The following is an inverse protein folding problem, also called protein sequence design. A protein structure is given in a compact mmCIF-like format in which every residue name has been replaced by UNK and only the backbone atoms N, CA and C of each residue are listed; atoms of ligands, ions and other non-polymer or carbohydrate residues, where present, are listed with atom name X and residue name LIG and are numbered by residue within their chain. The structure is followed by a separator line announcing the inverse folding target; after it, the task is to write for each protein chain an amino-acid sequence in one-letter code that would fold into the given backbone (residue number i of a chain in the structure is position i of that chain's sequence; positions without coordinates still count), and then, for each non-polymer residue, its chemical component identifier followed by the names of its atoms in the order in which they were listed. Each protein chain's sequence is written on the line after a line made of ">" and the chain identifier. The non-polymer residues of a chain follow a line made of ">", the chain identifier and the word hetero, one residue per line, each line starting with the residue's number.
data_IF_787356292228
#
_entry.id   IF_787356292228
#
_cell.length_a   1.000
_cell.length_b   1.000
_cell.length_c   1.000
_cell.angle_alpha   90.00
_cell.angle_beta   90.00
_cell.angle_gamma   90.00
#
_symmetry.space_group_name_H-M   'P 1'
#
loop_
_entity.id
_entity.type
_entity.pdbx_description
1 polymer ?
#
# COMPACT_ATOMS: atom_id res chain seq x y z
N UNK A 1 -27.45 22.97 -2.23
CA UNK A 1 -26.66 22.85 -1.48
C UNK A 1 -25.49 22.23 -2.59
N UNK A 2 -24.18 22.83 -2.59
CA UNK A 2 -22.88 22.62 -3.44
C UNK A 2 -22.86 21.19 -2.97
N UNK A 3 -23.04 19.91 -3.52
CA UNK A 3 -22.14 19.27 -3.77
C UNK A 3 -20.52 18.92 -2.82
N UNK A 4 -20.25 17.72 -1.78
CA UNK A 4 -18.45 18.16 -1.67
C UNK A 4 -18.06 18.31 -2.86
N UNK A 5 -18.12 16.79 -3.64
CA UNK A 5 -17.66 16.77 -5.22
C UNK A 5 -17.73 18.18 -6.04
N UNK A 6 -18.53 18.81 -6.25
CA UNK A 6 -18.56 20.30 -6.79
C UNK A 6 -17.16 21.28 -6.24
N UNK A 7 -16.99 21.27 -5.51
CA UNK A 7 -16.22 21.87 -4.30
C UNK A 7 -14.96 21.50 -4.57
N UNK A 8 -14.47 20.15 -4.50
CA UNK A 8 -13.15 19.55 -4.95
C UNK A 8 -12.87 19.48 -6.18
N UNK A 9 -13.90 19.52 -7.16
CA UNK A 9 -13.88 19.81 -8.24
C UNK A 9 -12.78 21.43 -8.96
N UNK A 10 -13.61 22.02 -8.26
CA UNK A 10 -13.64 23.57 -8.43
C UNK A 10 -12.15 23.83 -7.80
N UNK A 11 -11.83 23.32 -6.65
CA UNK A 11 -10.89 23.83 -5.89
C UNK A 11 -9.57 23.24 -5.89
N UNK A 12 -9.41 22.01 -6.85
CA UNK A 12 -7.94 21.24 -7.02
C UNK A 12 -8.08 20.90 -8.99
N UNK A 13 -9.03 20.81 -9.20
CA UNK A 13 -9.24 20.47 -10.46
C UNK A 13 -9.44 21.95 -11.92
N UNK A 14 -10.01 22.85 -10.98
CA UNK A 14 -10.53 24.55 -12.13
C UNK A 14 -11.76 24.00 -12.67
N UNK A 15 -12.79 22.96 -12.24
CA UNK A 15 -14.17 22.56 -12.57
C UNK A 15 -14.41 21.45 -13.85
N UNK A 16 -13.02 21.26 -14.33
CA UNK A 16 -12.28 20.63 -15.62
C UNK A 16 -12.38 18.98 -15.09
N UNK A 17 -13.01 18.05 -14.14
CA UNK A 17 -13.40 16.65 -14.52
C UNK A 17 -13.94 16.49 -15.41
N UNK A 18 -13.85 14.97 -15.70
CA UNK A 18 -15.19 14.36 -16.41
C UNK A 18 -16.51 14.23 -15.75
N UNK A 19 -17.82 13.84 -16.83
CA UNK A 19 -19.47 13.70 -16.22
C UNK A 19 -18.62 12.14 -15.34
N UNK A 20 -18.12 11.51 -16.23
CA UNK A 20 -18.06 10.36 -15.97
C UNK A 20 -17.10 10.05 -14.37
N UNK A 21 -16.04 10.87 -13.96
CA UNK A 21 -15.09 11.34 -13.20
C UNK A 21 -16.09 11.61 -12.13
N UNK A 22 -17.18 12.84 -11.94
CA UNK A 22 -17.64 13.18 -11.22
C UNK A 22 -18.75 12.77 -10.63
N UNK A 23 -19.55 11.24 -11.45
CA UNK A 23 -20.28 10.60 -11.40
C UNK A 23 -19.96 9.28 -10.18
N UNK A 24 -18.42 9.03 -10.29
CA UNK A 24 -18.23 8.11 -9.46
C UNK A 24 -17.59 8.64 -8.23
N UNK A 25 -17.64 9.93 -8.39
CA UNK A 25 -16.97 10.47 -6.93
C UNK A 25 -18.36 11.04 -6.14
N UNK A 26 -19.42 10.98 -6.58
CA UNK A 26 -20.88 11.53 -5.74
C UNK A 26 -21.39 10.16 -5.18
N UNK A 27 -20.38 9.44 -4.95
CA UNK A 27 -20.83 8.19 -4.20
C UNK A 27 -20.11 8.38 -2.63
N UNK A 28 -19.28 9.47 -2.36
CA UNK A 28 -19.00 10.19 -1.33
C UNK A 28 -19.86 11.28 -0.72
N UNK A 29 -20.76 10.95 -1.43
CA UNK A 29 -21.45 12.50 -0.75
C UNK A 29 -22.25 12.15 0.74
N UNK A 30 -22.30 10.87 1.16
CA UNK A 30 -22.88 10.39 2.56
C UNK A 30 -21.44 9.45 2.52
N UNK A 31 -20.59 9.82 2.62
CA UNK A 31 -19.35 9.36 3.31
C UNK A 31 -18.92 9.93 4.77
N UNK A 32 -18.27 9.06 5.63
CA UNK A 32 -18.07 9.13 6.99
C UNK A 32 -17.34 10.34 6.41
N UNK A 33 -16.61 11.29 8.19
CA UNK A 33 -15.51 12.39 8.01
C UNK A 33 -13.70 12.23 7.43
N UNK A 34 -13.74 10.84 8.30
CA UNK A 34 -12.30 10.42 7.46
C UNK A 34 -12.24 9.90 6.30
N UNK A 35 -13.47 9.16 5.68
CA UNK A 35 -13.67 8.83 4.05
C UNK A 35 -13.14 10.71 3.88
N UNK A 36 -14.12 11.28 3.92
CA UNK A 36 -13.77 12.58 3.07
C UNK A 36 -12.95 13.30 3.36
N UNK A 37 -12.34 13.22 4.58
CA UNK A 37 -10.49 13.99 4.44
C UNK A 37 -9.36 13.06 3.81
N UNK A 38 -9.70 11.66 3.84
CA UNK A 38 -8.74 10.90 2.77
C UNK A 38 -8.67 11.28 1.53
N UNK A 39 -10.57 11.23 0.77
CA UNK A 39 -10.42 11.56 -0.59
C UNK A 39 -9.70 13.55 -0.86
N UNK A 40 -10.00 14.06 -0.04
CA UNK A 40 -9.53 15.57 0.00
C UNK A 40 -8.14 15.66 0.10
N UNK A 41 -7.80 14.97 0.71
CA UNK A 41 -6.20 14.71 1.13
C UNK A 41 -5.34 14.04 -0.59
N UNK A 42 -5.93 13.35 -0.62
CA UNK A 42 -5.90 12.36 -2.16
C UNK A 42 -5.45 13.70 -3.20
N UNK A 43 -6.88 14.51 -3.11
CA UNK A 43 -6.90 15.58 -4.49
C UNK A 43 -5.96 16.43 -4.29
N UNK A 44 -5.52 16.84 -2.79
CA UNK A 44 -4.12 17.80 -2.38
C UNK A 44 -2.84 17.20 -3.33
N UNK A 45 -2.85 16.04 -2.96
CA UNK A 45 -1.78 15.19 -3.22
C UNK A 45 -1.45 15.45 -5.00
N UNK A 46 -2.72 14.71 -5.74
CA UNK A 46 -2.38 14.94 -6.81
C UNK A 46 -1.97 16.37 -7.79
N UNK A 47 -2.87 17.50 -6.46
CA UNK A 47 -2.60 18.83 -7.32
C UNK A 47 -1.04 18.97 -7.15
N UNK A 48 -0.51 18.96 -5.84
CA UNK A 48 1.00 18.67 -5.44
C UNK A 48 2.12 17.74 -6.51
N UNK A 49 1.41 17.13 -7.26
CA UNK A 49 2.02 16.38 -8.05
C UNK A 49 1.14 16.74 -9.54
N UNK A 50 0.77 17.49 -9.66
CA UNK A 50 0.86 18.31 -11.14
C UNK A 50 -0.27 17.29 -11.62
N UNK A 51 -1.48 16.22 -11.61
CA UNK A 51 -2.14 15.64 -12.09
C UNK A 51 -3.07 16.82 -12.67
N UNK A 52 -3.46 16.32 -14.11
CA UNK A 52 -4.61 16.80 -14.79
C UNK A 52 -5.53 16.60 -14.64
N UNK A 53 -6.57 17.47 -14.18
CA UNK A 53 -8.10 16.63 -15.08
C UNK A 53 -8.31 15.68 -15.83
N UNK A 54 -7.81 15.71 -16.91
CA UNK A 54 -7.82 14.59 -17.88
C UNK A 54 -6.98 13.46 -17.54
N UNK A 55 -5.75 13.55 -16.80
CA UNK A 55 -5.74 12.76 -16.43
C UNK A 55 -6.00 11.57 -15.16
N UNK A 56 -7.09 12.00 -14.43
CA UNK A 56 -8.14 11.39 -13.55
C UNK A 56 -8.79 10.24 -14.02
N UNK A 57 -8.78 8.93 -14.31
CA UNK A 57 -9.84 8.43 -14.76
C UNK A 57 -10.71 8.08 -14.07
N UNK A 58 -12.02 7.76 -14.75
CA UNK A 58 -13.38 7.06 -14.57
C UNK A 58 -12.68 5.88 -13.52
N UNK A 59 -11.96 5.71 -13.82
CA UNK A 59 -11.99 4.00 -13.02
C UNK A 59 -10.93 4.55 -11.32
N UNK A 60 -10.28 5.54 -11.45
CA UNK A 60 -9.23 5.77 -10.49
C UNK A 60 -10.55 6.56 -9.54
N UNK A 61 -11.51 7.20 -10.30
CA UNK A 61 -12.50 7.88 -9.43
C UNK A 61 -13.55 7.09 -8.87
N UNK A 62 -13.75 5.57 -9.79
CA UNK A 62 -14.70 4.92 -8.77
C UNK A 62 -13.37 4.22 -7.59
N UNK A 63 -12.23 3.92 -7.77
CA UNK A 63 -11.38 3.24 -6.59
C UNK A 63 -11.75 4.18 -5.57
N UNK A 64 -11.61 5.53 -5.59
CA UNK A 64 -12.29 6.49 -4.80
C UNK A 64 -13.62 6.59 -4.23
N UNK A 65 -14.22 6.52 -4.64
CA UNK A 65 -15.79 6.23 -4.55
C UNK A 65 -16.39 5.41 -3.93
N UNK A 66 -15.67 4.03 -4.32
CA UNK A 66 -15.96 2.76 -3.68
C UNK A 66 -14.63 2.17 -2.72
N UNK A 67 -13.70 2.70 -2.84
CA UNK A 67 -12.42 2.42 -1.74
C UNK A 67 -12.65 3.10 -0.28
N UNK A 68 -12.41 4.11 -0.37
CA UNK A 68 -12.32 5.10 0.40
C UNK A 68 -13.54 4.99 1.44
N UNK A 69 -14.87 4.69 1.71
CA UNK A 69 -15.15 4.44 2.67
C UNK A 69 -15.24 3.20 3.28
N UNK A 70 -14.84 2.49 2.14
CA UNK A 70 -14.89 0.96 3.11
C UNK A 70 -13.75 1.02 3.34
N UNK A 71 -12.54 1.27 3.71
CA UNK A 71 -11.10 1.26 3.87
C UNK A 71 -10.05 2.29 5.31
N UNK A 72 -11.14 3.24 5.47
CA UNK A 72 -11.10 4.19 6.32
C UNK A 72 -11.16 3.66 7.93
N UNK A 73 -10.70 3.77 9.18
CA UNK A 73 -11.00 3.58 10.44
C UNK A 73 -12.58 3.16 10.80
N UNK A 74 -13.02 4.35 10.55
CA UNK A 74 -14.59 4.13 10.85
C UNK A 74 -15.61 3.23 10.40
N UNK A 75 -15.15 2.57 9.22
CA UNK A 75 -15.86 1.50 8.27
C UNK A 75 -15.62 0.55 9.22
N UNK A 76 -14.10 0.42 10.26
CA UNK A 76 -13.61 -0.65 10.83
C UNK A 76 -13.46 -0.95 12.07
N UNK A 77 -15.04 0.29 12.76
CA UNK A 77 -15.07 0.04 14.46
C UNK A 77 -13.38 0.46 15.08
N UNK A 78 -12.78 1.71 14.25
CA UNK A 78 -11.12 1.92 14.60
C UNK A 78 -10.48 0.98 14.54
N UNK A 79 -10.47 0.03 13.71
CA UNK A 79 -9.10 -0.65 13.52
C UNK A 79 -9.00 -0.58 11.88
N UNK A 80 -7.35 -0.82 11.51
CA UNK A 80 -6.77 -0.84 10.75
C UNK A 80 -6.91 -2.50 9.90
N UNK A 81 -7.77 -1.95 9.03
CA UNK A 81 -8.42 -3.56 7.87
C UNK A 81 -7.14 -4.04 7.48
N UNK A 82 -6.99 -5.08 7.81
CA UNK A 82 -5.56 -5.84 7.32
C UNK A 82 -5.79 -6.40 5.46
N UNK A 83 -5.28 -5.69 4.77
CA UNK A 83 -5.30 -5.57 3.29
C UNK A 83 -4.06 -6.17 2.84
N UNK A 84 -3.68 -7.54 2.25
CA UNK A 84 -2.41 -8.43 2.03
C UNK A 84 -2.63 -9.72 1.61
N UNK A 85 -1.69 -9.35 0.30
CA UNK A 85 -1.72 -10.15 -1.16
C UNK A 85 -0.65 -10.67 -1.41
N UNK A 86 -0.61 -11.78 -1.92
CA UNK A 86 0.45 -12.73 -2.82
C UNK A 86 1.04 -11.38 -3.51
N UNK A 87 2.42 -11.74 -3.54
CA UNK A 87 3.31 -10.94 -4.75
C UNK A 87 3.32 -9.32 -4.86
N UNK A 88 2.78 -8.90 -3.56
CA UNK A 88 2.87 -7.65 -3.10
C UNK A 88 4.38 -6.99 -2.83
N UNK A 89 5.10 -7.62 -2.27
CA UNK A 89 6.35 -7.11 -2.09
C UNK A 89 7.79 -7.91 -3.20
N UNK A 90 6.92 -8.13 -4.10
CA UNK A 90 8.02 -8.93 -5.01
C UNK A 90 9.74 -8.62 -5.56
N UNK A 91 9.26 -7.26 -5.88
CA UNK A 91 10.56 -6.05 -6.14
C UNK A 91 11.64 -5.44 -5.03
N UNK A 92 9.88 -5.69 -3.85
CA UNK A 92 11.24 -5.19 -2.36
C UNK A 92 12.47 -6.00 -1.98
N UNK A 93 11.69 -7.67 -2.61
CA UNK A 93 12.02 -8.68 -1.70
C UNK A 93 13.58 -8.85 -2.48
N UNK A 94 13.34 -8.52 -3.41
CA UNK A 94 15.12 -8.33 -4.82
C UNK A 94 15.50 -7.57 -3.90
N UNK A 95 15.46 -5.95 -3.66
CA UNK A 95 15.53 -4.84 -3.25
C UNK A 95 16.57 -4.92 -1.96
N UNK A 96 15.76 -5.86 -0.81
CA UNK A 96 16.43 -6.40 0.21
C UNK A 96 17.66 -7.34 -0.16
N UNK A 97 17.20 -8.31 -0.78
CA UNK A 97 17.95 -9.32 -1.43
C UNK A 97 20.09 -8.79 -1.98
N UNK A 98 19.67 -7.82 -2.35
CA UNK A 98 21.03 -7.08 -3.52
C UNK A 98 21.30 -5.89 -2.76
N UNK A 99 20.30 -5.27 -1.88
CA UNK A 99 20.85 -3.67 -1.18
C UNK A 99 22.30 -3.44 -1.11
N UNK A 100 22.49 -2.47 -1.70
CA UNK A 100 24.25 -2.02 -1.87
C UNK A 100 24.51 -1.33 -0.27
N UNK A 101 23.57 -0.64 0.39
CA UNK A 101 23.32 -0.06 1.49
C UNK A 101 23.88 -0.64 2.54
N UNK A 102 23.61 -2.15 3.16
CA UNK A 102 23.75 -3.31 3.99
C UNK A 102 24.01 -4.56 3.19
N UNK A 103 24.80 -5.76 3.79
CA UNK A 103 25.11 -6.73 3.49
C UNK A 103 25.46 -7.48 5.11
N UNK A 104 24.42 -8.35 5.47
CA UNK A 104 24.75 -8.39 6.89
C UNK A 104 25.62 -10.25 6.21
N UNK A 105 26.27 -10.57 7.35
CA UNK A 105 26.96 -11.56 7.34
C UNK A 105 26.53 -13.08 6.58
N UNK A 106 26.86 -14.54 7.02
CA UNK A 106 26.33 -15.71 6.64
C UNK A 106 24.47 -15.47 7.04
N UNK A 107 24.25 -15.46 8.15
CA UNK A 107 22.96 -15.41 8.45
C UNK A 107 22.46 -13.98 8.76
N UNK A 108 21.63 -13.46 7.97
CA UNK A 108 20.78 -12.18 8.45
C UNK A 108 19.63 -12.22 8.67
N UNK A 109 19.29 -11.51 9.63
CA UNK A 109 18.08 -11.19 10.84
C UNK A 109 16.93 -10.27 9.65
N UNK A 110 15.61 -10.69 9.14
CA UNK A 110 14.94 -9.87 8.70
C UNK A 110 13.46 -9.87 9.03
N UNK A 111 13.17 -9.13 9.75
CA UNK A 111 11.25 -8.26 10.62
C UNK A 111 10.83 -7.56 9.98
N UNK A 112 9.30 -8.31 9.53
CA UNK A 112 8.88 -8.07 8.65
C UNK A 112 7.03 -7.58 9.59
N UNK A 113 7.24 -6.08 9.82
CA UNK A 113 6.37 -5.31 10.61
C UNK A 113 5.11 -4.94 9.99
N UNK A 114 3.59 -5.46 10.00
CA UNK A 114 2.79 -5.32 9.82
C UNK A 114 2.46 -6.49 8.76
N UNK A 115 2.63 -7.49 8.59
CA UNK A 115 2.62 -8.55 7.62
C UNK A 115 1.81 -9.18 7.38
N UNK A 116 0.21 -8.80 8.68
CA UNK A 116 -1.15 -8.79 8.44
C UNK A 116 -1.50 -10.02 8.15
N UNK A 117 -2.72 -11.14 7.89
CA UNK A 117 -3.10 -12.16 7.70
C UNK A 117 -4.29 -12.29 6.62
N UNK A 118 -3.82 -13.08 6.22
CA UNK A 118 -2.89 -14.38 5.98
C UNK A 118 -1.40 -13.27 5.58
N UNK A 119 0.02 -14.06 6.06
CA UNK A 119 1.05 -13.36 6.03
C UNK A 119 1.90 -13.71 4.64
N UNK A 120 1.49 -13.55 3.44
CA UNK A 120 1.49 -14.11 2.51
C UNK A 120 2.69 -13.46 1.97
N UNK A 121 2.77 -11.66 2.07
CA UNK A 121 4.40 -11.00 1.89
C UNK A 121 5.29 -11.36 2.88
N UNK A 122 4.85 -12.08 3.88
CA UNK A 122 6.17 -12.54 4.71
C UNK A 122 6.85 -13.90 4.28
N UNK A 123 5.99 -14.79 4.02
CA UNK A 123 6.06 -16.08 3.71
C UNK A 123 6.97 -15.95 2.37
N UNK A 124 6.97 -14.96 1.29
CA UNK A 124 7.14 -14.90 0.23
C UNK A 124 8.99 -14.39 0.25
N UNK A 125 9.03 -13.42 1.18
CA UNK A 125 10.47 -13.06 2.02
C UNK A 125 11.15 -14.26 2.32
N UNK A 126 9.93 -15.29 3.08
CA UNK A 126 11.14 -16.19 3.66
C UNK A 126 11.96 -16.97 2.26
N UNK A 127 10.82 -17.53 1.63
CA UNK A 127 11.43 -18.00 -0.17
C UNK A 127 12.17 -17.68 -0.22
N UNK A 128 11.96 -16.19 -0.42
CA UNK A 128 13.24 -15.28 -1.14
C UNK A 128 14.13 -15.37 -0.43
N UNK A 129 14.39 -15.22 1.29
CA UNK A 129 15.87 -15.19 1.52
C UNK A 129 16.06 -16.48 2.44
N UNK A 130 16.45 -17.81 1.52
CA UNK A 130 16.49 -18.86 2.54
C UNK A 130 17.01 -19.13 3.60
N UNK A 131 17.82 -18.83 3.31
CA UNK A 131 19.68 -18.28 4.61
C UNK A 131 19.74 -17.25 5.23
N UNK A 132 18.11 -16.64 5.39
CA UNK A 132 18.18 -15.52 6.46
C UNK A 132 16.92 -16.00 7.94
N UNK A 133 16.81 -15.80 8.97
CA UNK A 133 15.47 -15.36 10.08
C UNK A 133 14.92 -14.48 9.34
N UNK A 134 13.57 -14.71 8.89
CA UNK A 134 12.15 -14.20 8.75
C UNK A 134 11.31 -14.00 9.85
N UNK A 135 11.26 -13.03 10.40
CA UNK A 135 10.42 -12.84 11.75
C UNK A 135 9.35 -11.72 11.16
N UNK A 136 7.99 -12.79 11.03
CA UNK A 136 6.52 -11.24 10.70
C UNK A 136 5.90 -11.14 11.86
N UNK A 137 5.88 -9.57 12.42
CA UNK A 137 5.25 -9.48 13.26
C UNK A 137 4.16 -8.24 13.02
N UNK A 138 3.00 -8.63 13.48
CA UNK A 138 1.13 -8.02 13.37
C UNK A 138 0.82 -8.64 14.96
N UNK A 139 -0.07 -7.40 15.50
CA UNK A 139 -1.02 -7.44 16.38
C UNK A 139 -2.35 -7.98 16.06
N UNK A 140 -2.48 -8.03 14.87
CA UNK A 140 -3.82 -8.88 14.70
C UNK A 140 -3.68 -10.21 14.08
N UNK A 141 -2.81 -10.91 14.58
CA UNK A 141 -2.12 -12.21 15.16
C UNK A 141 -3.71 -13.06 16.01
N UNK A 142 -4.51 -13.51 15.35
CA UNK A 142 -6.08 -14.01 16.19
C UNK A 142 -5.56 -15.26 16.41
N UNK A 143 -6.22 -15.74 17.60
CA UNK A 143 -5.88 -16.87 18.71
C UNK A 143 -6.64 -18.00 17.48
N UNK A 144 -7.95 -17.52 16.79
CA UNK A 144 -9.06 -18.23 16.08
C UNK A 144 -9.19 -17.80 15.00
N UNK A 145 -9.38 -18.65 14.04
CA UNK A 145 -9.76 -18.58 12.11
C UNK A 145 -10.30 -19.52 11.93
N UNK A 146 -12.14 -18.72 11.63
CA UNK A 146 -13.00 -19.77 10.78
C UNK A 146 -13.03 -19.40 9.61
N UNK A 147 -13.31 -20.14 8.51
CA UNK A 147 -13.58 -20.24 7.35
C UNK A 147 -14.54 -21.06 6.84
N UNK A 148 -15.57 -19.82 6.13
CA UNK A 148 -16.94 -20.96 5.27
C UNK A 148 -16.53 -21.75 4.17
N UNK A 149 -17.34 -22.38 3.82
CA UNK A 149 -17.38 -22.82 2.57
C UNK A 149 -16.83 -22.60 1.47
N UNK A 150 -17.02 -21.24 1.21
CA UNK A 150 -16.61 -20.34 0.32
C UNK A 150 -14.68 -20.01 0.11
N UNK A 151 -14.03 -20.44 1.83
CA UNK A 151 -12.74 -20.02 2.07
C UNK A 151 -13.14 -18.76 2.24
N UNK A 152 -13.60 -17.39 2.26
CA UNK A 152 -13.71 -16.60 3.42
C UNK A 152 -13.10 -17.31 4.66
N UNK A 153 -13.11 -15.73 5.20
CA UNK A 153 -12.83 -16.40 6.78
C UNK A 153 -13.10 -14.83 8.05
N UNK A 154 -13.16 -15.44 8.82
CA UNK A 154 -13.14 -14.36 10.05
C UNK A 154 -11.91 -14.87 11.16
N UNK A 155 -11.41 -13.86 11.30
CA UNK A 155 -10.34 -13.93 12.55
C UNK A 155 -10.61 -13.35 13.92
N UNK A 156 -10.83 -14.18 14.94
CA UNK A 156 -10.95 -13.91 16.64
C UNK A 156 -10.07 -14.53 17.19
N UNK A 157 -10.11 -13.38 18.56
CA UNK A 157 -9.20 -13.30 19.59
C UNK A 157 -9.17 -14.13 20.59
N UNK A 158 -8.25 -13.95 21.87
CA UNK A 158 -8.77 -15.39 22.71
C UNK A 158 -9.94 -15.11 23.55
N UNK A 159 -10.55 -13.88 23.72
CA UNK A 159 -12.04 -14.11 24.24
C UNK A 159 -13.17 -13.52 23.12
N UNK A 160 -12.65 -14.42 22.00
CA UNK A 160 -13.74 -14.85 21.23
C UNK A 160 -14.37 -13.26 20.50
N UNK A 161 -13.59 -12.29 20.49
CA UNK A 161 -14.40 -11.11 20.14
C UNK A 161 -13.72 -11.11 18.66
N UNK A 162 -14.45 -10.82 17.37
CA UNK A 162 -14.15 -10.42 16.27
C UNK A 162 -13.48 -8.92 15.76
N UNK A 163 -11.82 -9.70 15.52
CA UNK A 163 -10.90 -8.49 14.95
C UNK A 163 -10.92 -8.45 13.59
N UNK A 164 -11.21 -9.15 12.33
CA UNK A 164 -11.14 -8.70 11.05
C UNK A 164 -12.17 -9.57 10.72
N UNK A 165 -12.62 -9.83 9.58
CA UNK A 165 -13.13 -10.66 8.89
C UNK A 165 -12.98 -10.87 7.20
N UNK A 166 -12.73 -11.14 6.44
CA UNK A 166 -12.80 -11.14 4.65
C UNK A 166 -14.48 -11.26 4.30
N UNK A 167 -14.82 -10.48 3.44
CA UNK A 167 -16.24 -10.97 2.88
C UNK A 167 -15.83 -11.23 1.38
N UNK A 168 -15.05 -11.21 0.49
CA UNK A 168 -14.67 -10.70 -0.44
C UNK A 168 -14.23 -8.64 -0.53
N UNK A 169 -14.18 -8.81 -1.95
CA UNK A 169 -14.06 -7.41 -2.09
C UNK A 169 -15.23 -6.11 -1.64
N UNK A 170 -16.50 -6.87 -1.48
CA UNK A 170 -17.66 -6.26 -0.82
C UNK A 170 -18.62 -7.23 -0.10
N UNK A 171 -18.85 -6.42 1.25
CA UNK A 171 -19.58 -7.48 2.14
C UNK A 171 -21.41 -6.23 2.16
N UNK A 172 -22.10 -6.68 1.24
CA UNK A 172 -23.25 -6.00 1.16
C UNK A 172 -24.07 -6.20 2.55
N UNK A 173 -24.11 -7.40 3.53
CA UNK A 173 -24.45 -7.66 4.55
C UNK A 173 -23.58 -7.58 5.78
N UNK A 174 -23.05 -6.75 5.88
CA UNK A 174 -21.80 -6.75 7.30
C UNK A 174 -22.34 -8.01 8.47
N UNK A 175 -23.61 -7.52 8.80
CA UNK A 175 -24.55 -8.15 10.27
C UNK A 175 -24.51 -9.80 10.05
N UNK A 176 -25.21 -9.91 8.80
CA UNK A 176 -25.48 -11.38 8.40
C UNK A 176 -23.93 -11.85 8.08
N UNK A 177 -22.88 -11.23 7.79
CA UNK A 177 -21.79 -12.04 7.31
C UNK A 177 -20.77 -12.53 8.59
N UNK A 178 -21.20 -11.34 9.63
CA UNK A 178 -20.49 -11.43 11.06
C UNK A 178 -21.13 -12.43 12.07
N UNK A 179 -22.30 -12.69 11.60
CA UNK A 179 -23.30 -13.30 12.08
C UNK A 179 -23.42 -14.79 11.84
N UNK A 180 -22.57 -15.38 10.36
CA UNK A 180 -22.61 -17.11 9.90
C UNK A 180 -21.86 -16.64 10.17
N UNK A 181 -20.29 -16.50 10.62
CA UNK A 181 -19.15 -16.47 11.03
C UNK A 181 -19.03 -16.88 12.68
N UNK A 182 -19.87 -16.24 13.06
CA UNK A 182 -20.40 -16.42 14.77
C UNK A 182 -20.87 -17.68 15.03
N UNK A 183 -22.01 -18.05 13.95
CA UNK A 183 -21.94 -19.37 14.30
C UNK A 183 -21.54 -20.39 13.67
N UNK A 184 -20.80 -20.22 12.79
CA UNK A 184 -19.98 -21.55 12.36
C UNK A 184 -18.48 -21.55 13.67
N UNK A 185 -18.01 -20.19 14.56
CA UNK A 185 -17.49 -20.60 15.57
C UNK A 185 -18.05 -21.07 16.57
N UNK A 186 -19.02 -21.08 17.16
CA UNK A 186 -19.98 -21.39 17.96
C UNK A 186 -20.36 -22.44 17.72
N UNK A 187 -20.71 -23.44 16.65
CA UNK A 187 -20.68 -24.95 16.64
C UNK A 187 -19.47 -25.06 16.76
N UNK A 188 -17.96 -24.76 15.97
CA UNK A 188 -17.15 -25.99 15.81
C UNK A 188 -16.11 -25.77 17.36
N UNK A 189 -16.40 -24.64 17.84
CA UNK A 189 -15.25 -24.50 19.33
C UNK A 189 -15.66 -25.64 19.99
N UNK A 190 -16.68 -26.10 20.55
CA UNK A 190 -17.06 -27.28 21.15
C UNK A 190 -15.78 -28.49 20.61
N UNK A 191 -15.88 -28.62 19.37
CA UNK A 191 -15.17 -29.35 18.77
C UNK A 191 -13.82 -29.41 18.75
N UNK A 192 -13.32 -28.84 18.69
CA UNK A 192 -11.78 -28.40 18.35
C UNK A 192 -11.30 -29.21 19.69
N UNK A 193 -10.67 -30.24 18.93
CA UNK A 193 -9.32 -31.12 20.31
C UNK A 193 -7.87 -31.11 19.85
N UNK A 194 -7.91 -30.75 19.29
CA UNK A 194 -6.59 -30.22 18.42
C UNK A 194 -6.24 -28.92 18.04
N UNK A 195 -5.39 -28.55 17.01
CA UNK A 195 -5.55 -27.48 16.47
C UNK A 195 -6.33 -26.75 15.34
N UNK A 196 -7.01 -28.07 14.34
CA UNK A 196 -8.41 -27.95 13.22
C UNK A 196 -9.36 -28.39 14.04
N UNK A 197 -10.45 -28.42 13.34
CA UNK A 197 -11.60 -28.91 13.03
C UNK A 197 -12.42 -28.12 11.88
N UNK A 198 -13.17 -29.20 10.92
CA UNK A 198 -13.64 -29.03 10.28
C UNK A 198 -15.35 -30.11 9.85
N UNK A 199 -15.97 -29.20 9.66
CA UNK A 199 -17.06 -30.18 8.92
C UNK A 199 -18.02 -29.89 8.08
N UNK A 200 -19.16 -29.62 7.46
CA UNK A 200 -19.97 -29.73 5.90
C UNK A 200 -20.10 -27.98 6.09
N UNK A 201 -20.05 -27.12 6.91
CA UNK A 201 -20.37 -25.98 7.70
C UNK A 201 -18.90 -25.11 7.26
N UNK A 202 -17.92 -25.77 7.79
CA UNK A 202 -16.67 -24.64 7.59
C UNK A 202 -15.71 -25.67 8.59
N UNK A 203 -14.56 -24.92 8.47
CA UNK A 203 -13.25 -25.04 9.46
C UNK A 203 -13.14 -24.02 10.07
N UNK A 204 -12.82 -24.67 11.53
CA UNK A 204 -11.56 -23.68 12.59
C UNK A 204 -10.65 -24.03 12.70
N UNK A 205 -9.50 -23.22 12.64
CA UNK A 205 -8.28 -23.29 13.47
C UNK A 205 -7.96 -22.56 14.06
N UNK A 206 -6.92 -22.95 15.49
CA UNK A 206 -6.63 -22.27 16.41
C UNK A 206 -4.93 -22.23 15.98
N UNK A 207 -4.76 -20.91 16.61
CA UNK A 207 -3.06 -20.50 16.63
C UNK A 207 -2.76 -20.94 14.92
N UNK A 208 -3.36 -20.16 14.15
CA UNK A 208 -3.38 -20.35 12.41
C UNK A 208 -2.08 -20.15 11.89
N UNK A 209 -0.98 -19.08 12.68
CA UNK A 209 0.38 -18.63 12.43
C UNK A 209 0.99 -19.72 12.29
N UNK A 210 1.20 -20.96 13.04
CA UNK A 210 1.81 -22.09 12.80
C UNK A 210 1.87 -22.85 11.62
N UNK A 211 0.63 -22.63 10.69
CA UNK A 211 0.74 -23.60 9.52
C UNK A 211 1.46 -22.50 8.73
N UNK A 212 1.72 -21.20 8.87
CA UNK A 212 2.93 -20.48 7.80
C UNK A 212 4.20 -20.22 8.04
N UNK A 213 4.55 -21.03 9.46
CA UNK A 213 5.74 -21.15 9.67
C UNK A 213 6.92 -21.95 9.11
N UNK A 214 7.89 -21.52 8.59
CA UNK A 214 9.06 -22.41 8.50
C UNK A 214 10.63 -22.47 8.94
N UNK A 215 11.30 -23.66 9.01
CA UNK A 215 12.75 -23.86 9.34
C UNK A 215 13.04 -21.81 9.21
N UNK A 216 12.95 -21.11 8.64
CA UNK A 216 13.38 -19.49 8.52
C UNK A 216 12.62 -18.82 8.74
N UNK A 217 11.13 -19.15 9.07
CA UNK A 217 10.16 -18.08 9.36
C UNK A 217 9.48 -18.54 10.61
N UNK A 218 9.74 -17.48 11.18
CA UNK A 218 8.79 -17.01 12.90
C UNK A 218 7.37 -16.37 12.71
N UNK A 219 6.45 -16.09 13.37
CA UNK A 219 5.28 -15.34 13.28
C UNK A 219 5.40 -14.87 14.29
N UNK A 220 5.29 -13.71 14.90
CA UNK A 220 4.94 -13.31 16.73
C UNK A 220 4.00 -12.37 16.66
N UNK A 221 3.05 -12.24 17.45
CA UNK A 221 2.33 -11.57 17.91
C UNK A 221 2.88 -9.92 18.37
N UNK A 222 2.56 -9.12 18.02
CA UNK A 222 2.87 -7.44 18.64
C UNK A 222 2.97 -6.74 17.42
N UNK A 223 2.93 -5.22 18.11
CA UNK A 223 2.87 -4.21 17.24
C UNK A 223 4.86 -3.65 16.77
N UNK A 224 4.52 -2.20 16.26
CA UNK A 224 5.60 -1.10 16.39
C UNK A 224 5.62 -1.25 18.09
N UNK A 225 6.75 -0.86 18.71
CA UNK A 225 7.28 -0.70 20.35
C UNK A 225 6.73 -1.73 20.95
N UNK A 226 6.10 -2.77 20.60
CA UNK A 226 5.59 -4.04 21.55
C UNK A 226 6.97 -5.23 21.23
N UNK A 227 7.01 -5.61 19.91
CA UNK A 227 8.41 -6.52 19.30
C UNK A 227 9.44 -5.91 19.99
N UNK A 228 10.39 -6.59 20.87
CA UNK A 228 11.39 -6.74 20.90
C UNK A 228 12.11 -8.55 20.17
N UNK A 229 13.63 -7.99 19.72
CA UNK A 229 14.82 -9.20 19.40
C UNK A 229 15.41 -8.98 20.08
N UNK A 230 15.82 -10.49 20.35
CA UNK A 230 17.23 -11.26 21.28
C UNK A 230 18.09 -11.04 20.68
N UNK A 231 18.47 -11.39 19.45
CA UNK A 231 19.56 -10.87 18.45
C UNK A 231 19.28 -9.27 18.00
N UNK A 232 20.54 -8.57 17.19
CA UNK A 232 20.28 -6.90 16.71
C UNK A 232 19.80 -7.45 14.91
N UNK A 233 19.40 -7.09 14.51
CA UNK A 233 18.52 -6.85 13.15
C UNK A 233 19.40 -6.49 12.17
N UNK A 234 19.14 -7.09 10.89
CA UNK A 234 20.41 -6.75 9.60
C UNK A 234 18.83 -5.78 8.82
N UNK A 235 17.48 -5.83 9.15
CA UNK A 235 16.62 -5.54 7.90
C UNK A 235 15.20 -5.25 8.52
N UNK A 236 14.63 -4.31 8.65
CA UNK A 236 13.21 -4.29 9.42
C UNK A 236 11.89 -3.57 8.16
N UNK A 237 11.50 -4.22 7.64
CA UNK A 237 10.41 -3.65 6.62
C UNK A 237 9.20 -3.12 7.34
N UNK A 238 8.79 -2.22 7.04
CA UNK A 238 7.22 -1.77 7.14
C UNK A 238 6.70 -1.00 6.22
N UNK A 239 5.97 -1.82 5.58
CA UNK A 239 5.30 -1.71 4.06
C UNK A 239 3.88 -1.23 4.72
N UNK A 240 3.29 -0.24 3.95
CA UNK A 240 1.69 -0.38 4.41
C UNK A 240 1.04 -0.33 5.43
N UNK A 241 1.88 0.41 5.87
CA UNK A 241 1.60 0.39 7.51
C UNK A 241 1.36 2.48 7.86
N UNK A 242 2.64 2.91 7.80
CA UNK A 242 3.02 4.21 8.36
C UNK A 242 2.14 5.59 7.64
N UNK A 243 1.23 4.95 6.66
CA UNK A 243 0.13 5.68 5.97
C UNK A 243 -1.47 5.63 6.73
N UNK A 244 -1.31 5.06 8.00
CA UNK A 244 -2.17 4.97 8.59
C UNK A 244 -1.88 5.92 9.87
N UNK A 245 -0.72 6.28 10.67
CA UNK A 245 -0.22 7.17 11.33
C UNK A 245 0.05 8.18 11.33
N UNK A 246 0.39 9.38 12.15
CA UNK A 246 0.68 10.57 12.30
C UNK A 246 1.93 10.45 12.47
N UNK A 247 2.51 12.01 12.36
CA UNK A 247 3.60 12.10 12.20
C UNK A 247 4.42 11.28 13.87
N UNK A 248 4.13 12.14 15.28
CA UNK A 248 4.42 11.47 15.48
C UNK A 248 4.62 10.40 16.34
N UNK A 249 3.71 9.19 15.77
CA UNK A 249 3.73 7.86 16.01
C UNK A 249 5.29 7.36 15.45
N UNK A 250 5.30 7.94 13.96
CA UNK A 250 6.33 7.71 13.14
C UNK A 250 7.30 7.88 13.68
N UNK A 251 8.05 9.26 14.21
CA UNK A 251 8.94 9.61 15.45
C UNK A 251 9.41 8.36 16.08
N UNK A 252 8.01 8.33 16.72
CA UNK A 252 8.53 7.13 18.03
C UNK A 252 9.02 5.49 17.16
N UNK A 253 7.96 5.24 16.53
CA UNK A 253 8.41 3.88 15.45
C UNK A 253 9.81 4.04 15.07
N UNK A 254 10.12 4.97 14.36
CA UNK A 254 12.00 5.53 13.67
C UNK A 254 12.94 4.99 14.85
N UNK A 255 12.67 5.55 16.07
CA UNK A 255 13.18 5.50 17.23
C UNK A 255 13.34 4.23 17.78
N UNK A 256 12.01 3.29 18.08
CA UNK A 256 12.47 2.28 17.74
C UNK A 256 12.87 1.57 16.83
N UNK A 257 12.60 1.40 15.57
CA UNK A 257 13.78 0.81 14.76
C UNK A 257 14.96 1.11 14.80
N UNK A 258 15.68 2.14 15.49
CA UNK A 258 16.87 1.84 16.06
C UNK A 258 17.44 1.59 16.72
N UNK A 259 16.70 0.83 18.09
CA UNK A 259 17.00 0.25 19.31
C UNK A 259 17.30 -1.42 18.66
N UNK A 260 16.39 -1.60 17.53
CA UNK A 260 16.55 -3.04 17.23
C UNK A 260 17.90 -3.31 16.17
N UNK A 261 18.05 -2.61 15.27
CA UNK A 261 18.81 -2.89 14.27
C UNK A 261 20.07 -2.44 14.79
N UNK A 262 21.11 -3.88 14.04
CA UNK A 262 22.40 -3.01 14.22
C UNK A 262 23.40 -2.16 13.44
N UNK A 263 24.24 -2.09 14.11
CA UNK A 263 24.87 -0.65 13.48
C UNK A 263 25.26 -1.27 11.71
N UNK A 264 24.70 -0.33 11.07
CA UNK A 264 24.62 -0.49 9.18
C UNK A 264 23.64 -0.80 8.89
N UNK A 265 22.40 -1.50 9.81
CA UNK A 265 21.13 -2.28 9.47
C UNK A 265 19.94 -1.06 8.85
N UNK A 266 19.17 -1.62 8.22
CA UNK A 266 18.46 -0.75 7.36
C UNK A 266 16.34 -1.38 7.89
N UNK A 267 16.09 0.24 7.55
CA UNK A 267 14.76 0.31 7.91
C UNK A 267 14.23 0.84 6.23
N UNK A 268 13.39 0.07 6.15
CA UNK A 268 12.70 0.37 4.71
C UNK A 268 11.21 0.25 4.89
N UNK A 269 10.43 1.59 4.72
CA UNK A 269 9.30 2.32 5.05
C UNK A 269 8.31 2.35 3.88
N UNK A 270 7.54 2.65 3.58
CA UNK A 270 6.39 3.16 2.63
C UNK A 270 5.57 2.57 2.29
N UNK A 271 4.90 2.20 1.22
CA UNK A 271 3.67 1.88 0.49
C UNK A 271 3.84 0.88 -0.82
N UNK A 272 3.14 0.07 -1.02
CA UNK A 272 3.12 -0.36 -2.33
C UNK A 272 1.97 -1.18 -2.71
N UNK A 273 1.61 -2.01 -4.23
CA UNK A 273 0.77 -2.23 -4.20
C UNK A 273 1.22 -3.80 -5.01
N UNK A 274 -0.03 -4.74 -5.49
CA UNK A 274 0.51 -5.91 -6.31
C UNK A 274 1.49 -5.98 -6.91
N UNK A 275 2.83 -6.98 -6.99
CA UNK A 275 3.76 -6.59 -7.98
C UNK A 275 4.85 -6.07 -7.45
N UNK A 276 4.57 -5.32 -6.28
CA UNK A 276 4.88 -3.62 -6.34
C UNK A 276 5.17 -2.54 -7.24
N UNK A 277 4.08 -2.74 -7.90
CA UNK A 277 3.25 -1.48 -8.18
C UNK A 277 3.02 -0.33 -7.91
N UNK A 278 2.77 0.86 -7.80
CA UNK A 278 2.54 1.91 -7.15
C UNK A 278 3.50 2.16 -6.19
N UNK A 279 4.94 1.40 -5.71
CA UNK A 279 5.66 1.74 -4.86
C UNK A 279 6.43 3.35 -4.63
N UNK A 280 6.22 3.50 -3.21
CA UNK A 280 7.07 4.65 -2.77
C UNK A 280 7.41 4.11 -1.52
N UNK A 281 8.57 4.45 -1.44
CA UNK A 281 9.40 3.93 0.25
C UNK A 281 10.80 4.40 0.16
N UNK A 282 10.96 5.03 1.73
CA UNK A 282 12.23 5.45 2.19
C UNK A 282 13.12 3.90 2.70
N UNK A 283 14.26 4.72 2.40
CA UNK A 283 15.03 3.68 2.97
C UNK A 283 16.24 4.20 4.46
N UNK A 284 16.06 3.94 5.35
CA UNK A 284 17.07 4.29 6.35
C UNK A 284 18.28 3.29 6.54
N UNK A 285 19.30 3.65 7.31
CA UNK A 285 20.19 3.21 7.50
C UNK A 285 20.51 3.44 9.15
N UNK A 286 21.17 2.51 9.91
CA UNK A 286 21.45 2.73 11.37
C UNK A 286 22.96 3.31 11.39
N UNK A 287 23.48 4.70 11.67
CA UNK A 287 24.75 4.87 11.59
C UNK A 287 24.94 5.86 13.23
N UNK A 288 25.91 5.76 13.60
CA UNK A 288 25.81 5.63 15.16
C UNK A 288 24.59 6.57 15.98
N UNK A 289 23.88 5.30 16.62
CA UNK A 289 22.21 4.82 16.96
C UNK A 289 21.32 6.37 16.48
N UNK A 290 21.78 6.30 15.41
CA UNK A 290 20.42 7.29 14.57
C UNK A 290 20.23 6.31 13.06
N UNK A 291 18.81 6.79 12.82
CA UNK A 291 18.69 6.06 11.47
C UNK A 291 18.65 7.70 10.20
N UNK A 292 19.31 7.33 9.63
CA UNK A 292 19.90 8.15 8.45
C UNK A 292 19.18 8.08 7.49
N UNK A 293 18.17 8.47 6.26
CA UNK A 293 17.61 8.74 5.18
C UNK A 293 18.89 8.73 3.95
N UNK A 294 18.73 7.53 3.64
CA UNK A 294 19.89 6.96 2.37
C UNK A 294 19.23 7.70 1.18
N UNK A 295 17.86 6.74 0.42
CA UNK A 295 17.10 6.37 -0.50
C UNK A 295 15.51 6.86 -0.20
N UNK A 296 15.14 7.67 -1.19
CA UNK A 296 13.61 7.93 -1.44
C UNK A 296 13.10 7.53 -2.69
N UNK A 297 12.56 6.14 -2.98
CA UNK A 297 12.14 5.55 -4.36
C UNK A 297 10.73 5.49 -5.11
N UNK A 298 10.46 5.63 -5.95
CA UNK A 298 9.10 5.17 -5.86
C UNK A 298 9.10 4.84 -7.57
N UNK A 299 8.65 3.87 -7.94
CA UNK A 299 7.86 3.32 -9.31
C UNK A 299 7.62 4.27 -10.43
N UNK A 300 7.30 4.07 -11.88
CA UNK A 300 7.45 4.51 -12.81
C UNK A 300 5.84 5.40 -13.00
N UNK A 301 4.95 4.32 -12.91
CA UNK A 301 3.70 4.12 -12.55
C UNK A 301 3.14 5.17 -12.08
N UNK A 302 4.30 5.51 -10.92
CA UNK A 302 3.22 6.86 -9.49
C UNK A 302 3.52 8.23 -11.10
N UNK A 303 3.74 8.26 -11.79
CA UNK A 303 3.99 9.49 -12.72
C UNK A 303 2.21 10.02 -13.58
N UNK A 304 1.51 8.59 -13.31
CA UNK A 304 0.37 8.75 -13.83
C UNK A 304 -0.75 7.70 -13.48
N UNK A 305 -0.70 7.58 -12.19
CA UNK A 305 -0.93 6.19 -11.76
C UNK A 305 -2.79 6.23 -12.18
N UNK A 306 -3.03 4.72 -12.46
CA UNK A 306 -4.66 4.82 -12.28
C UNK A 306 -5.18 4.28 -11.10
N UNK A 307 -3.99 3.95 -9.88
CA UNK A 307 -4.93 3.33 -8.64
C UNK A 307 -4.96 4.42 -7.82
N UNK A 308 -5.33 4.41 -6.74
CA UNK A 308 -5.52 5.13 -5.45
C UNK A 308 -4.55 4.28 -4.44
N UNK A 309 -3.60 4.21 -4.77
CA UNK A 309 -2.47 3.21 -3.59
C UNK A 309 -1.18 4.58 -3.65
N UNK A 310 -1.12 5.32 -4.90
CA UNK A 310 -0.33 6.20 -4.60
C UNK A 310 -0.80 7.59 -4.00
N UNK A 311 -2.12 7.41 -3.65
CA UNK A 311 -2.32 8.88 -2.80
C UNK A 311 -2.86 8.64 -1.45
N UNK A 312 -2.90 7.05 -1.45
CA UNK A 312 -3.33 6.81 0.31
C UNK A 312 -2.62 7.16 1.49
N UNK A 313 -3.34 8.04 2.55
CA UNK A 313 -3.08 7.92 3.91
C UNK A 313 -3.81 8.88 4.50
N UNK A 314 -3.73 8.30 5.85
CA UNK A 314 -4.93 9.28 7.05
C UNK A 314 -4.04 10.17 7.31
N UNK A 315 -3.32 10.66 6.77
CA UNK A 315 -2.37 11.97 7.95
C UNK A 315 -1.75 12.87 6.92
N UNK A 316 -2.30 13.99 6.61
CA UNK A 316 -1.50 15.44 5.70
C UNK A 316 0.20 15.05 5.97
N UNK A 317 0.68 14.78 6.92
CA UNK A 317 1.78 14.65 6.91
C UNK A 317 2.79 13.36 6.76
N UNK A 318 1.78 12.41 6.05
CA UNK A 318 2.73 11.38 5.73
C UNK A 318 4.05 11.45 4.94
N UNK A 319 5.07 11.22 4.98
CA UNK A 319 6.10 11.67 4.62
C UNK A 319 6.46 11.01 2.97
N UNK A 320 6.28 9.84 2.50
CA UNK A 320 6.40 8.93 2.05
C UNK A 320 5.33 9.52 0.64
N UNK A 321 4.23 10.04 0.80
CA UNK A 321 3.39 10.57 -0.22
C UNK A 321 3.34 11.73 -0.34
N UNK A 322 4.09 12.54 0.56
CA UNK A 322 4.73 13.70 0.51
C UNK A 322 5.71 13.68 -0.69
N UNK A 323 6.80 12.99 -0.32
CA UNK A 323 7.99 12.95 -1.26
C UNK A 323 7.45 12.48 -2.06
N UNK A 324 6.69 11.58 -2.75
CA UNK A 324 5.80 10.61 -3.75
C UNK A 324 5.51 11.96 -4.81
N UNK A 325 4.31 12.78 -4.40
CA UNK A 325 3.83 13.83 -4.91
C UNK A 325 4.95 15.39 -5.43
N UNK A 326 5.52 15.50 -4.87
CA UNK A 326 6.69 16.51 -5.10
C UNK A 326 7.94 15.86 -5.64
N UNK A 327 8.21 14.86 -6.00
CA UNK A 327 9.24 13.96 -6.75
C UNK A 327 8.50 13.83 -8.14
N UNK A 328 6.89 13.38 -8.08
CA UNK A 328 6.20 13.15 -9.33
C UNK A 328 6.08 14.62 -10.12
N UNK A 329 5.62 15.26 -9.17
CA UNK A 329 5.39 16.91 -9.71
C UNK A 329 6.37 17.70 -10.31
N UNK A 330 7.85 17.75 -9.89
CA UNK A 330 9.18 18.13 -10.39
C UNK A 330 9.03 16.72 -11.94
N UNK A 331 8.92 16.09 -12.27
CA UNK A 331 9.25 14.80 -13.28
C UNK A 331 8.02 15.49 -14.07
N UNK A 332 6.89 16.02 -13.68
CA UNK A 332 5.80 16.01 -14.54
C UNK A 332 5.96 17.49 -15.28
N UNK A 333 6.66 18.68 -14.13
CA UNK A 333 7.29 19.76 -14.82
C UNK A 333 7.91 19.70 -16.40
N UNK A 334 8.58 18.74 -16.46
CA UNK A 334 9.11 18.77 -17.45
C UNK A 334 8.66 18.30 -18.67
N UNK A 335 7.96 19.19 -19.62
CA UNK A 335 7.40 19.11 -20.35
C UNK A 335 7.59 18.30 -21.76
N UNK A 336 8.95 18.08 -21.79
CA UNK A 336 9.30 17.18 -23.36
C UNK A 336 9.13 16.18 -22.74
N UNK A 337 9.37 15.76 -21.29
CA UNK A 337 9.31 14.32 -20.57
C UNK A 337 7.72 13.77 -20.62
N UNK A 338 7.11 14.66 -20.14
CA UNK A 338 5.72 14.52 -20.12
C UNK A 338 4.42 14.19 -20.91
N UNK A 339 4.99 14.90 -22.40
CA UNK A 339 4.68 14.84 -23.73
C UNK A 339 5.08 13.30 -24.12
N UNK A 340 6.04 12.91 -24.10
CA UNK A 340 6.75 11.41 -24.54
C UNK A 340 6.27 10.80 -23.66
N UNK A 341 6.11 10.61 -22.18
CA UNK A 341 5.41 10.02 -21.31
C UNK A 341 4.18 9.56 -21.43
N UNK A 342 3.27 10.71 -21.15
CA UNK A 342 1.37 10.79 -21.64
C UNK A 342 1.46 9.78 -22.82
N UNK A 343 2.18 10.13 -24.36
CA UNK A 343 1.26 9.71 -25.24
C UNK A 343 2.09 8.21 -25.04
N UNK A 344 2.99 7.64 -24.67
CA UNK A 344 3.55 6.10 -24.61
C UNK A 344 2.28 5.82 -23.41
N UNK A 345 2.06 6.13 -22.61
CA UNK A 345 1.17 5.41 -21.26
C UNK A 345 0.05 5.46 -21.89
N UNK A 346 -1.11 6.87 -22.59
CA UNK A 346 -2.17 6.35 -23.51
C UNK A 346 -1.89 5.16 -24.48
N UNK A 347 -0.96 4.99 -25.56
CA UNK A 347 -0.66 3.90 -26.33
C UNK A 347 -0.72 2.43 -25.57
N UNK A 348 -0.37 2.19 -24.52
CA UNK A 348 -0.01 1.39 -23.27
C UNK A 348 -1.75 1.02 -22.83
N UNK A 349 -2.13 1.95 -21.99
CA UNK A 349 -3.68 2.12 -21.83
C UNK A 349 -4.73 1.34 -22.82
N UNK A 350 -4.48 1.53 -23.78
CA UNK A 350 -5.09 1.46 -25.08
C UNK A 350 -4.91 -0.18 -25.02
N UNK A 351 -3.63 -0.40 -25.59
CA UNK A 351 -3.42 -1.93 -25.68
C UNK A 351 -3.71 -2.77 -24.88
N UNK A 352 -3.45 -2.46 -23.48
CA UNK A 352 -4.28 -3.23 -22.78
C UNK A 352 -5.66 -3.05 -21.85
N UNK A 353 -6.36 -2.08 -23.01
CA UNK A 353 -7.82 -1.75 -22.99
C UNK A 353 -8.04 -1.96 -21.07
N UNK A 354 -7.71 -0.62 -20.95
CA UNK A 354 -7.50 -0.52 -19.33
C UNK A 354 -7.45 1.57 -19.98
N UNK A 355 -9.01 1.76 -19.45
CA UNK A 355 -9.14 3.23 -18.96
C UNK A 355 -8.61 4.48 -20.45
N UNK A 356 -8.50 3.62 -21.55
CA UNK A 356 -8.56 4.42 -22.82
C UNK A 356 -9.22 5.86 -22.74
N UNK A 357 -8.39 7.28 -23.74
CA UNK A 357 -8.81 8.22 -23.52
C UNK A 357 -10.29 8.20 -24.81
N UNK A 358 -11.33 8.93 -24.53
CA UNK A 358 -12.50 8.99 -25.08
C UNK A 358 -11.95 10.24 -26.31
N UNK A 359 -13.04 11.31 -26.52
CA UNK A 359 -12.94 11.87 -27.97
C UNK A 359 -12.56 13.38 -26.91
N UNK A 360 -12.81 13.75 -25.81
CA UNK A 360 -12.54 14.49 -25.29
C UNK A 360 -11.68 14.59 -24.20
N UNK A 361 -10.53 13.48 -24.99
CA UNK A 361 -9.26 13.45 -23.84
C UNK A 361 -9.25 12.95 -22.29
N UNK A 362 -10.32 12.27 -21.88
CA UNK A 362 -10.23 11.99 -20.87
C UNK A 362 -9.89 10.66 -20.63
N UNK A 363 -9.48 9.91 -19.56
CA UNK A 363 -9.27 8.57 -19.15
C UNK A 363 -10.78 8.24 -18.99
N UNK A 364 -11.31 6.77 -19.45
CA UNK A 364 -12.31 5.70 -19.11
C UNK A 364 -12.53 5.27 -18.27
N UNK A 365 -13.05 4.21 -18.18
CA UNK A 365 -13.46 3.36 -17.24
C UNK A 365 -12.70 1.76 -17.45
N UNK A 366 -12.08 0.95 -17.10
CA UNK A 366 -11.54 -0.28 -16.89
C UNK A 366 -12.97 -1.26 -17.59
N UNK A 367 -13.23 -1.84 -18.52
CA UNK A 367 -14.18 -2.69 -18.85
C UNK A 367 -14.61 -3.42 -18.21
N UNK A 368 -15.84 -3.51 -17.64
CA UNK A 368 -16.94 -4.65 -16.86
C UNK A 368 -16.79 -6.06 -16.53
N UNK A 369 -16.27 -6.33 -18.04
CA UNK A 369 -16.27 -7.78 -18.06
C UNK A 369 -14.27 -7.93 -17.90
N UNK A 370 -13.42 -7.43 -17.84
CA UNK A 370 -12.17 -7.59 -17.71
C UNK A 370 -12.04 -8.24 -16.23
N UNK A 371 -11.27 -9.51 -15.99
CA UNK A 371 -10.81 -10.12 -14.84
C UNK A 371 -10.27 -9.19 -13.91
N UNK A 372 -10.78 -9.25 -12.49
CA UNK A 372 -10.14 -8.91 -11.21
C UNK A 372 -8.83 -8.47 -11.73
N UNK A 373 -8.16 -10.01 -11.62
CA UNK A 373 -6.57 -10.40 -11.62
C UNK A 373 -5.87 -9.08 -12.58
N UNK A 374 -6.51 -9.43 -14.00
CA UNK A 374 -5.80 -8.36 -14.60
C UNK A 374 -5.76 -7.06 -14.51
N UNK A 375 -7.42 -6.14 -14.13
CA UNK A 375 -7.43 -5.19 -13.50
C UNK A 375 -6.07 -4.72 -12.06
N UNK A 376 -6.04 -5.30 -11.20
CA UNK A 376 -5.13 -5.84 -10.27
C UNK A 376 -3.70 -5.38 -10.75
N UNK A 377 -3.37 -6.13 -11.73
CA UNK A 377 -1.92 -6.35 -12.16
C UNK A 377 -1.27 -5.16 -13.27
N UNK A 378 -2.61 -4.75 -13.87
CA UNK A 378 -2.33 -3.76 -14.83
C UNK A 378 -1.15 -2.39 -14.66
N UNK A 379 -1.34 -1.97 -13.21
CA UNK A 379 -0.02 -1.22 -12.95
C UNK A 379 1.12 -1.24 -12.75
N UNK A 380 1.54 -3.25 -12.62
CA UNK A 380 2.55 -3.22 -12.62
C UNK A 380 3.23 -3.77 -14.06
N UNK A 381 2.10 -4.01 -15.24
CA UNK A 381 2.54 -4.18 -16.52
C UNK A 381 3.06 -2.87 -17.08
N UNK A 382 2.38 -2.12 -17.24
CA UNK A 382 2.72 -0.71 -17.20
C UNK A 382 3.67 -0.08 -16.36
N UNK A 383 4.49 -0.41 -15.55
CA UNK A 383 5.74 -0.58 -14.76
C UNK A 383 6.74 -0.45 -15.32
N UNK A 384 6.08 -2.24 -15.75
CA UNK A 384 7.85 -2.70 -16.35
C UNK A 384 7.95 -1.98 -17.55
N UNK A 385 7.16 -2.20 -18.74
CA UNK A 385 6.91 -1.50 -19.94
C UNK A 385 7.49 -0.19 -19.73
N UNK A 386 7.09 0.96 -19.15
CA UNK A 386 7.93 2.00 -19.01
C UNK A 386 9.30 2.51 -18.54
N UNK A 387 9.47 1.31 -17.72
CA UNK A 387 11.21 0.64 -17.23
C UNK A 387 11.50 0.39 -18.27
N UNK A 388 11.29 -0.79 -19.28
CA UNK A 388 11.95 -0.90 -20.50
C UNK A 388 12.38 -0.33 -21.58
N UNK A 389 10.98 0.43 -21.36
CA UNK A 389 11.70 1.68 -22.81
C UNK A 389 12.18 2.69 -22.29
N UNK A 390 13.01 2.57 -20.94
CA UNK A 390 14.15 3.66 -20.51
C UNK A 390 13.31 4.99 -19.68
N UNK A 391 11.86 5.10 -19.58
CA UNK A 391 11.28 6.08 -18.83
C UNK A 391 11.98 6.52 -17.34
N UNK A 392 12.17 5.57 -16.79
CA UNK A 392 12.97 5.53 -15.48
C UNK A 392 14.22 6.17 -15.70
N UNK A 393 14.88 6.09 -16.72
CA UNK A 393 16.37 6.76 -16.66
C UNK A 393 16.21 8.23 -17.13
N UNK A 394 15.35 8.30 -17.88
CA UNK A 394 14.64 9.90 -18.39
C UNK A 394 13.78 10.29 -16.89
N UNK A 395 13.37 10.00 -16.20
CA UNK A 395 12.74 10.57 -15.02
C UNK A 395 13.56 11.03 -13.91
N UNK A 396 14.71 9.95 -13.83
CA UNK A 396 16.20 10.31 -12.93
C UNK A 396 16.80 11.49 -13.71
N UNK A 397 16.94 11.60 -14.81
CA UNK A 397 17.52 12.83 -15.53
C UNK A 397 16.58 14.44 -15.67
N UNK A 398 15.15 14.33 -15.39
CA UNK A 398 14.55 15.33 -14.80
C UNK A 398 14.97 15.75 -13.71
N UNK A 399 14.85 14.65 -12.58
CA UNK A 399 15.58 15.16 -11.63
C UNK A 399 16.92 15.68 -11.28
N UNK A 400 17.34 15.03 -12.03
CA UNK A 400 19.00 15.80 -11.73
C UNK A 400 18.90 17.00 -12.10
N UNK A 401 18.50 17.26 -13.35
CA UNK A 401 18.22 18.75 -14.09
C UNK A 401 17.87 19.23 -13.30
N UNK A 402 16.72 19.00 -12.20
CA UNK A 402 16.25 20.44 -11.25
C UNK A 402 16.64 20.08 -9.93
N UNK A 403 18.23 19.45 -10.13
CA UNK A 403 19.31 19.89 -8.72
C UNK A 403 19.21 18.54 -7.62
N UNK A 404 18.46 17.81 -8.19
CA UNK A 404 18.17 16.67 -6.99
C UNK A 404 19.78 15.39 -7.07
N UNK A 405 19.77 14.67 -6.38
CA UNK A 405 20.58 13.52 -6.16
C UNK A 405 19.86 12.30 -6.52
N UNK A 406 19.58 12.05 -7.85
CA UNK A 406 18.90 11.13 -7.94
C UNK A 406 19.86 9.58 -9.31
N UNK A 407 18.97 8.67 -8.93
CA UNK A 407 19.25 7.85 -9.61
C UNK A 407 18.50 6.52 -9.94
N UNK A 408 18.63 5.74 -11.06
CA UNK A 408 17.96 4.47 -10.88
C UNK A 408 18.44 3.28 -10.16
N UNK A 409 17.64 2.99 -9.14
CA UNK A 409 17.97 1.73 -8.11
C UNK A 409 18.16 0.55 -9.04
N UNK A 410 18.72 -1.10 -8.24
CA UNK A 410 18.77 -1.47 -8.85
C UNK A 410 18.19 -2.38 -9.51
N UNK A 411 16.38 -2.45 -8.61
CA UNK A 411 15.35 -2.68 -9.07
C UNK A 411 14.03 -1.97 -10.05
N UNK A 412 15.13 -0.77 -10.58
CA UNK A 412 14.12 -0.66 -11.56
C UNK A 412 13.19 0.93 -11.23
N UNK A 413 13.53 0.97 -9.81
CA UNK A 413 12.87 2.20 -9.38
C UNK A 413 13.26 3.49 -9.38
N UNK A 414 12.64 4.93 -9.87
CA UNK A 414 13.89 6.27 -9.23
C UNK A 414 13.99 6.51 -8.44
N UNK A 415 15.15 6.56 -7.81
CA UNK A 415 15.54 7.10 -6.70
C UNK A 415 15.77 8.16 -6.58
N UNK A 416 16.34 8.78 -5.16
CA UNK A 416 16.95 9.60 -5.31
C UNK A 416 17.29 10.23 -3.68
N UNK A 417 18.20 10.79 -3.41
CA UNK A 417 18.73 11.29 -1.81
C UNK A 417 17.34 12.07 -1.26
N UNK A 418 16.98 11.46 0.17
CA UNK A 418 15.64 11.99 0.78
C UNK A 418 15.99 13.59 0.73
N UNK A 419 14.57 14.51 0.83
CA UNK A 419 15.20 15.67 1.28
C UNK A 419 13.32 15.92 1.81
N UNK A 420 13.38 16.68 2.82
CA UNK A 420 12.00 17.25 3.78
C UNK A 420 11.01 17.17 2.63
N UNK A 421 10.48 17.11 2.51
CA UNK A 421 9.32 17.67 1.30
C UNK A 421 8.94 18.91 2.13
N UNK A 422 7.99 19.60 1.14
CA UNK A 422 7.30 20.84 1.45
C UNK A 422 5.78 19.94 2.11
N UNK A 423 5.24 20.88 3.04
CA UNK A 423 3.96 20.61 3.59
C UNK A 423 2.72 19.97 2.64
N UNK A 424 2.06 19.52 2.77
CA UNK A 424 0.77 19.63 2.12
C UNK A 424 -0.50 21.23 2.31
N UNK A 425 -0.42 21.23 1.40
CA UNK A 425 -1.36 22.44 1.42
C UNK A 425 -2.43 22.37 2.29
N UNK A 426 -3.08 23.46 3.31
CA UNK A 426 -4.42 23.71 4.16
C UNK A 426 -5.12 23.10 3.08
N UNK A 427 -6.48 21.89 3.87
CA UNK A 427 -7.94 21.92 2.93
C UNK A 427 -8.64 22.97 2.72
N UNK A 428 -8.71 23.34 1.24
CA UNK A 428 -9.57 24.39 0.72
C UNK A 428 -11.09 23.85 0.80
N UNK A 429 -11.54 22.84 1.31
CA UNK A 429 -12.80 21.98 1.18
C UNK A 429 -13.26 21.92 2.26
N UNK A 430 -12.60 21.19 3.68
CA UNK A 430 -12.81 20.80 4.56
C UNK A 430 -12.64 21.70 5.90
#
# INVERSE_FOLDING_TARGET
>A
MVQIVDRWNTAYFQGRLSTGVLAELRELADAPDDALALADRAFRLMLAAGLRPTDLSVFTAWLIGFSVPRTVPSAWSGTVPPVTMAGRHRVLDEYVARNPWHRPGERGVFVDVGCGFPPFTTMETAQRLPTWRVIGVDPAFSRYVVYNTEGAYACYDEDLRLRYYQAGTYDPDRDNSKRRFREILDRLLPRLTGDEVTDEGGKLVRDPMRHYETDNLELVGGGIGEYTADVGVDVIRCMNVFMYFDHPFRERALAWATTLLRPGGLLLCGSNWIDSACARYTVYRKEDDRLVPKEFAFSIDNVRPIDLAPWYGLHDDNLENLSNAHAVGTVRADTPFLRRFDSRMDALLTQLNMCPRDSDGYLGHAPADMPAEDRARCSSILAAHLDDEGFVAEAVDVLRRSGRHAWRNHVGHVAMRPVKPPPLTPSAVL
#
